data_IF_850642613560
#
_entry.id   IF_850642613560
#
_cell.length_a   1.000
_cell.length_b   1.000
_cell.length_c   1.000
_cell.angle_alpha   90.00
_cell.angle_beta   90.00
_cell.angle_gamma   90.00
#
_symmetry.space_group_name_H-M   'P 1'
#
loop_
_entity.id
_entity.type
_entity.pdbx_description
1 polymer ?
#
# COMPACT_ATOMS: atom_id res chain seq x y z
N UNK A 1 2.48 -0.65 19.81
CA UNK A 1 2.86 0.84 19.08
C UNK A 1 1.57 0.87 18.05
N UNK A 2 0.67 1.88 18.62
CA UNK A 2 -0.72 2.02 17.66
C UNK A 2 -0.05 2.98 16.19
N UNK A 3 -1.10 2.53 14.98
CA UNK A 3 -1.22 3.69 13.53
C UNK A 3 -2.49 4.04 13.67
N UNK A 4 -2.84 5.15 13.39
CA UNK A 4 -3.92 5.78 13.15
C UNK A 4 -4.04 5.66 11.51
N UNK A 5 -5.25 4.97 11.15
CA UNK A 5 -5.31 4.91 9.77
C UNK A 5 -5.37 6.65 9.39
N UNK A 6 -5.14 7.01 7.88
CA UNK A 6 -5.27 8.40 7.57
C UNK A 6 -6.38 8.63 6.83
N UNK A 7 -6.86 6.93 6.48
CA UNK A 7 -8.22 7.36 5.71
C UNK A 7 -9.45 6.94 6.45
N UNK A 8 -9.83 6.47 7.82
CA UNK A 8 -10.67 6.40 8.53
C UNK A 8 -10.74 6.91 9.50
N UNK A 9 -9.49 6.90 10.01
CA UNK A 9 -8.85 7.21 11.96
C UNK A 9 -8.66 6.59 12.61
N UNK A 10 -9.52 4.97 11.87
CA UNK A 10 -9.13 3.68 13.04
C UNK A 10 -7.73 3.79 13.85
N UNK A 11 -7.49 3.63 14.94
CA UNK A 11 -6.08 3.51 16.17
C UNK A 11 -6.13 1.89 15.98
N UNK A 12 -4.89 1.22 15.74
CA UNK A 12 -4.43 0.15 15.63
C UNK A 12 -3.56 -0.41 15.86
N UNK A 13 -2.69 -1.85 15.83
CA UNK A 13 -1.38 -1.60 16.18
C UNK A 13 -0.89 -2.45 14.48
N UNK A 14 0.71 -2.24 14.40
CA UNK A 14 1.02 -2.23 13.06
C UNK A 14 0.47 -3.76 12.18
N UNK A 15 0.05 -4.57 12.77
CA UNK A 15 0.02 -5.61 12.06
C UNK A 15 -1.82 -5.91 11.73
N UNK A 16 -2.81 -5.56 12.54
CA UNK A 16 -4.15 -4.66 12.49
C UNK A 16 -4.20 -3.47 11.67
N UNK A 17 -3.51 -2.66 11.55
CA UNK A 17 -3.35 -1.62 10.45
C UNK A 17 -2.87 -2.18 9.04
N UNK A 18 -1.99 -3.09 9.23
CA UNK A 18 -1.75 -3.52 8.03
C UNK A 18 -2.79 -4.22 7.10
N UNK A 19 -3.85 -5.02 8.02
CA UNK A 19 -4.49 -5.99 7.47
C UNK A 19 -5.63 -5.08 6.75
N UNK A 20 -6.07 -4.02 8.03
CA UNK A 20 -7.09 -3.34 7.80
C UNK A 20 -6.92 -2.56 6.70
N UNK A 21 -5.53 -2.02 5.95
CA UNK A 21 -5.36 -1.12 5.12
C UNK A 21 -5.78 -1.76 3.40
N UNK A 22 -5.52 -3.09 3.72
CA UNK A 22 -5.22 -4.06 2.04
C UNK A 22 -6.72 -4.33 2.23
N UNK A 23 -6.88 -4.39 3.18
CA UNK A 23 -8.92 -5.04 3.12
C UNK A 23 -10.03 -3.99 3.21
N UNK A 24 -9.74 -3.21 3.40
CA UNK A 24 -10.54 -1.73 3.38
C UNK A 24 -10.59 -0.48 2.51
N UNK A 25 -9.01 -0.54 2.60
CA UNK A 25 -8.41 0.61 1.85
C UNK A 25 -7.85 0.22 0.55
N UNK A 26 -8.27 -0.73 -0.06
CA UNK A 26 -7.14 -1.61 -1.27
C UNK A 26 -7.71 -1.33 -2.25
N UNK A 27 -9.06 -0.33 -2.20
CA UNK A 27 -9.34 0.74 -3.71
C UNK A 27 -8.73 1.90 -3.70
N UNK A 28 -7.48 2.47 -3.13
CA UNK A 28 -6.77 3.49 -2.57
C UNK A 28 -5.40 2.76 -3.63
N UNK A 29 -4.61 1.62 -4.05
CA UNK A 29 -4.42 1.56 -4.98
C UNK A 29 -4.62 1.29 -6.48
N UNK A 30 -4.02 2.28 -7.84
CA UNK A 30 -4.03 2.09 -8.59
C UNK A 30 -3.46 1.16 -9.53
N UNK A 31 -4.29 0.16 -10.28
CA UNK A 31 -3.02 -0.50 -10.96
C UNK A 31 -3.31 -0.07 -12.47
N UNK A 32 -2.53 0.37 -12.94
CA UNK A 32 -2.05 1.02 -14.02
C UNK A 32 -1.35 -0.18 -15.04
N UNK A 33 -1.64 -0.23 -16.42
CA UNK A 33 -0.81 -0.55 -17.23
C UNK A 33 0.21 -0.22 -17.82
N UNK A 34 1.32 0.04 -17.91
CA UNK A 34 2.50 0.81 -18.52
C UNK A 34 2.43 0.49 -19.99
N UNK A 35 2.15 1.36 -20.66
CA UNK A 35 2.18 0.98 -22.35
C UNK A 35 3.85 0.87 -22.77
N UNK A 36 4.46 1.85 -21.70
CA UNK A 36 5.75 1.63 -22.59
C UNK A 36 6.80 0.43 -22.29
N UNK A 37 6.25 0.17 -21.34
CA UNK A 37 7.14 -1.20 -20.74
C UNK A 37 6.45 -2.36 -20.41
N UNK A 38 5.09 -2.77 -20.84
CA UNK A 38 4.29 -3.53 -20.59
C UNK A 38 3.90 -4.71 -19.51
N UNK A 39 4.35 -3.79 -18.36
CA UNK A 39 4.36 -3.95 -16.87
C UNK A 39 3.31 -3.33 -16.67
N UNK A 40 2.32 -4.04 -15.49
CA UNK A 40 1.36 -3.47 -14.27
C UNK A 40 1.90 -2.65 -13.25
N UNK A 41 1.54 -1.48 -13.14
CA UNK A 41 2.18 -0.58 -12.31
C UNK A 41 1.08 -0.33 -10.65
N UNK A 42 1.90 -1.13 -9.86
CA UNK A 42 0.51 -0.93 -8.63
C UNK A 42 1.16 0.32 -7.96
N UNK A 43 0.50 1.64 -7.82
CA UNK A 43 0.75 2.66 -7.41
C UNK A 43 -0.15 2.97 -5.97
N UNK A 44 0.36 3.58 -4.77
CA UNK A 44 -0.09 3.73 -3.80
C UNK A 44 0.48 5.25 -3.35
N UNK A 45 -0.76 6.17 -2.96
CA UNK A 45 -0.68 7.74 -2.68
C UNK A 45 -0.46 7.91 -1.44
N UNK A 46 -0.15 8.53 -0.66
CA UNK A 46 -0.31 9.10 0.95
C UNK A 46 -0.86 10.05 1.32
N UNK A 47 -2.18 9.35 2.18
CA UNK A 47 -3.29 10.95 1.69
C UNK A 47 -2.65 12.02 2.75
N UNK A 48 -1.30 12.15 3.41
CA UNK A 48 -1.39 13.10 4.16
C UNK A 48 0.09 14.07 3.63
N UNK A 49 0.88 13.57 3.02
CA UNK A 49 1.82 14.35 2.56
C UNK A 49 1.39 14.44 0.84
N UNK A 50 0.94 13.30 0.32
CA UNK A 50 0.73 13.30 -1.26
C UNK A 50 1.86 12.57 -1.83
N UNK A 51 2.86 12.07 -1.24
CA UNK A 51 4.02 11.52 -1.49
C UNK A 51 3.67 9.80 -2.67
N UNK A 52 3.91 9.29 -3.18
CA UNK A 52 3.10 8.58 -3.65
C UNK A 52 4.29 7.18 -4.35
N UNK A 53 4.37 5.92 -4.48
CA UNK A 53 5.05 4.87 -4.78
C UNK A 53 4.72 3.79 -5.55
N UNK A 54 5.30 3.79 -6.77
CA UNK A 54 5.06 2.57 -7.77
C UNK A 54 5.51 1.69 -7.77
N UNK A 55 5.14 0.72 -7.82
CA UNK A 55 5.56 -0.70 -7.72
C UNK A 55 5.48 -1.75 -9.46
N UNK A 56 6.39 -1.74 -9.95
CA UNK A 56 6.25 -2.90 -11.70
C UNK A 56 6.42 -4.31 -10.82
N UNK A 57 4.42 -4.79 -11.16
CA UNK A 57 4.09 -6.25 -11.11
C UNK A 57 4.39 -6.92 -11.92
N UNK A 58 5.78 -7.33 -12.19
CA UNK A 58 6.63 -8.11 -13.97
C UNK A 58 5.54 -9.19 -13.75
N UNK A 59 5.51 -9.95 -13.06
CA UNK A 59 4.58 -11.06 -13.02
C UNK A 59 3.70 -11.33 -13.54
N UNK A 60 2.40 -9.97 -13.57
CA UNK A 60 0.91 -9.73 -14.36
C UNK A 60 1.16 -9.95 -15.86
N UNK A 61 2.47 -9.26 -15.99
CA UNK A 61 2.87 -9.23 -17.44
C UNK A 61 3.03 -10.48 -18.49
N UNK A 62 3.08 -11.86 -17.29
CA UNK A 62 3.02 -13.42 -18.09
C UNK A 62 1.71 -13.68 -17.50
N UNK A 63 1.39 -13.16 -16.65
CA UNK A 63 -0.29 -14.04 -16.65
C UNK A 63 -0.82 -13.08 -15.24
N UNK A 64 -1.87 -12.50 -16.67
CA UNK A 64 -2.87 -11.58 -15.93
C UNK A 64 -3.50 -11.97 -15.20
N UNK A 65 -4.16 -13.23 -14.65
CA UNK A 65 -5.06 -13.30 -13.56
C UNK A 65 -4.24 -13.42 -12.17
N UNK A 66 -2.84 -13.53 -12.37
CA UNK A 66 -2.02 -13.21 -11.02
C UNK A 66 -2.32 -11.68 -10.34
N UNK A 67 -2.86 -11.03 -11.17
CA UNK A 67 -3.28 -9.78 -10.93
C UNK A 67 -4.69 -9.87 -9.96
N UNK A 68 -5.69 -10.58 -10.14
CA UNK A 68 -6.83 -11.12 -9.33
C UNK A 68 -6.50 -11.86 -8.47
N UNK A 69 -5.70 -13.09 -8.72
CA UNK A 69 -5.06 -13.71 -7.42
C UNK A 69 -4.59 -13.62 -6.47
N UNK A 70 -3.51 -12.71 -6.26
CA UNK A 70 -2.27 -11.73 -5.81
C UNK A 70 -3.07 -10.23 -5.51
N UNK A 71 -4.24 -9.92 -5.62
CA UNK A 71 -4.38 -8.30 -5.45
C UNK A 71 -4.39 -8.25 -4.14
N UNK A 72 -4.65 -9.29 -2.99
CA UNK A 72 -4.49 -8.79 -1.28
C UNK A 72 -3.37 -8.72 -1.47
N UNK A 73 -1.93 -9.25 -1.46
CA UNK A 73 -0.70 -9.42 -1.46
C UNK A 73 -0.20 -8.68 -1.94
N UNK A 74 -0.73 -8.08 -3.28
CA UNK A 74 0.18 -6.73 -3.40
C UNK A 74 -0.04 -5.37 -2.66
N UNK A 75 -1.50 -5.38 -2.08
CA UNK A 75 -2.09 -4.44 -1.52
C UNK A 75 -1.39 -4.84 0.05
N UNK A 76 -1.06 -5.75 -0.03
CA UNK A 76 0.04 -5.67 1.48
C UNK A 76 1.17 -5.02 1.54
N UNK A 77 1.83 -5.66 0.12
CA UNK A 77 3.40 -5.19 0.19
C UNK A 77 3.16 -3.29 -0.11
N UNK A 78 2.23 -2.93 -0.58
CA UNK A 78 2.47 -1.69 -0.90
C UNK A 78 1.67 -0.80 0.34
N UNK A 79 0.97 -1.28 1.20
CA UNK A 79 1.02 -0.65 2.43
C UNK A 79 1.44 -0.65 3.62
N UNK A 80 2.82 -1.62 3.31
CA UNK A 80 3.54 -1.78 4.49
C UNK A 80 4.61 -0.95 4.11
N UNK A 81 4.74 -0.76 2.56
CA UNK A 81 5.75 0.60 2.30
C UNK A 81 5.26 1.60 2.61
N UNK A 82 3.41 2.15 2.88
CA UNK A 82 3.23 2.82 3.38
C UNK A 82 3.00 3.27 4.83
N UNK A 83 2.94 2.33 5.81
CA UNK A 83 3.23 2.42 6.72
C UNK A 83 4.26 2.54 7.46
N UNK A 84 5.77 1.96 6.86
CA UNK A 84 6.99 2.47 6.99
C UNK A 84 7.49 4.24 6.82
N UNK A 85 6.71 4.40 5.75
CA UNK A 85 6.99 6.06 5.43
C UNK A 85 6.04 6.44 6.56
N UNK A 86 4.96 6.46 7.13
CA UNK A 86 3.70 6.92 7.58
C UNK A 86 4.75 6.74 9.29
N UNK A 87 5.69 6.05 9.48
CA UNK A 87 6.89 5.79 10.69
C UNK A 87 7.45 6.76 10.64
N UNK A 88 8.14 6.62 9.43
CA UNK A 88 9.48 7.74 9.10
C UNK A 88 9.54 9.65 9.34
N UNK A 89 8.03 9.97 8.60
CA UNK A 89 7.92 10.73 8.00
C UNK A 89 6.73 11.75 8.83
N UNK A 90 5.97 11.01 9.34
CA UNK A 90 4.31 11.44 10.21
C UNK A 90 4.78 10.97 11.90
N UNK A 91 5.74 10.17 11.89
CA UNK A 91 5.89 9.84 13.22
C UNK A 91 5.02 8.43 14.22
N UNK A 92 3.93 8.40 13.08
CA UNK A 92 3.38 6.94 13.09
C UNK A 92 3.52 5.96 13.93
N UNK A 93 3.38 5.14 14.73
CA UNK A 93 3.41 3.94 15.75
C UNK A 93 4.70 4.48 16.20
N UNK A 94 5.35 5.50 16.57
CA UNK A 94 6.99 6.23 16.94
C UNK A 94 5.75 6.17 18.70
N UNK A 95 6.75 4.82 19.58
CA UNK A 95 7.11 4.47 20.89
C UNK A 95 8.61 4.64 20.97
N UNK A 96 9.17 5.62 21.45
CA UNK A 96 10.96 5.94 21.72
C UNK A 96 11.43 4.51 22.13
N UNK A 97 12.82 4.76 21.34
CA UNK A 97 14.28 4.37 21.66
C UNK A 97 14.82 4.05 20.65
#
# INVERSE_FOLDING_TARGET
MSFTCPYCGLRADRGTMHAHLAGVHGDQITFSLHERSGYTLATVTCPLCSASWEQPIRKARRDPRFLEEYAYEIRLVLFDLLLHHLRGEHGEGGGEQ
#
